data_IF_621600757313
#
_entry.id   IF_621600757313
#
_cell.length_a   1.000
_cell.length_b   1.000
_cell.length_c   1.000
_cell.angle_alpha   90.00
_cell.angle_beta   90.00
_cell.angle_gamma   90.00
#
_symmetry.space_group_name_H-M   'P 1'
#
loop_
_entity.id
_entity.type
_entity.pdbx_description
1 polymer ?
#
# COMPACT_ATOMS: atom_id res chain seq x y z
N UNK A 1 25.87 7.26 6.20
CA UNK A 1 24.59 6.88 6.71
C UNK A 1 24.69 5.12 5.79
N UNK A 2 23.60 4.48 6.27
CA UNK A 2 23.77 3.05 5.78
C UNK A 2 22.94 2.55 4.47
N UNK A 3 23.68 1.99 3.37
CA UNK A 3 23.53 2.02 2.31
C UNK A 3 22.44 0.32 2.09
N UNK A 4 21.60 0.58 1.60
CA UNK A 4 21.13 -0.83 1.15
C UNK A 4 21.50 -2.09 0.57
N UNK A 5 21.40 -3.17 1.46
CA UNK A 5 21.89 -4.23 1.28
C UNK A 5 21.06 -4.88 0.05
N UNK A 6 21.47 -4.50 -1.10
CA UNK A 6 20.59 -4.52 -2.50
C UNK A 6 20.44 -6.49 -2.58
N UNK A 7 21.34 -7.30 -2.43
CA UNK A 7 22.06 -8.76 -2.14
C UNK A 7 20.76 -9.37 -1.49
N UNK A 8 20.52 -8.98 -0.26
CA UNK A 8 19.73 -9.57 1.16
C UNK A 8 18.38 -9.09 0.70
N UNK A 9 18.21 -7.87 -0.87
CA UNK A 9 16.93 -7.95 -1.01
C UNK A 9 16.44 -8.47 -1.89
N UNK A 10 17.04 -8.94 -3.04
CA UNK A 10 17.41 -9.52 -4.11
C UNK A 10 17.23 -11.20 -3.68
N UNK A 11 17.71 -11.80 -2.06
CA UNK A 11 17.62 -13.15 -2.07
C UNK A 11 16.07 -13.24 -1.21
N UNK A 12 15.85 -11.97 -0.86
CA UNK A 12 14.45 -12.18 -0.02
C UNK A 12 13.39 -12.18 -1.44
N UNK A 13 13.50 -11.44 -2.45
CA UNK A 13 12.55 -11.26 -3.45
C UNK A 13 13.01 -12.70 -4.52
N UNK A 14 14.01 -13.39 -4.36
CA UNK A 14 13.73 -15.43 -4.58
C UNK A 14 13.03 -16.51 -3.82
N UNK A 15 12.90 -15.95 -2.71
CA UNK A 15 12.69 -16.99 -1.82
C UNK A 15 10.82 -16.59 -1.65
N UNK A 16 10.09 -14.77 -2.15
CA UNK A 16 8.86 -14.71 -2.56
C UNK A 16 8.70 -15.46 -3.84
N UNK A 17 9.51 -15.75 -4.71
CA UNK A 17 9.36 -16.23 -5.85
C UNK A 17 9.09 -18.00 -5.94
N UNK A 18 9.47 -18.63 -4.85
CA UNK A 18 8.86 -20.07 -4.99
C UNK A 18 8.08 -19.95 -4.24
N UNK A 19 7.29 -19.07 -3.58
CA UNK A 19 6.14 -19.31 -3.59
C UNK A 19 4.85 -20.22 -4.41
N UNK A 20 3.92 -20.61 -4.07
CA UNK A 20 3.32 -21.62 -5.00
C UNK A 20 2.06 -20.24 -5.53
N UNK A 21 1.64 -21.12 -7.00
CA UNK A 21 0.65 -20.41 -7.76
C UNK A 21 -0.89 -20.78 -6.87
N UNK A 22 -0.95 -19.59 -6.50
CA UNK A 22 -2.73 -19.38 -5.64
C UNK A 22 -3.67 -19.48 -7.17
N UNK A 23 -4.77 -20.58 -6.83
CA UNK A 23 -5.72 -20.18 -8.09
C UNK A 23 -6.54 -19.71 -7.90
N UNK A 24 -7.99 -19.06 -8.91
CA UNK A 24 -8.45 -18.02 -8.34
C UNK A 24 -9.97 -18.67 -9.35
N UNK A 25 -11.11 -17.99 -9.11
CA UNK A 25 -12.31 -18.82 -9.64
C UNK A 25 -12.44 -18.48 -11.37
N UNK A 26 -11.10 -17.37 -11.62
CA UNK A 26 -10.96 -17.08 -13.22
C UNK A 26 -9.41 -17.71 -13.29
N UNK A 27 -9.03 -18.81 -12.83
CA UNK A 27 -7.64 -19.66 -13.28
C UNK A 27 -8.17 -20.18 -14.62
N UNK A 28 -7.05 -20.53 -15.64
CA UNK A 28 -5.89 -19.89 -15.18
C UNK A 28 -5.26 -17.95 -15.71
N UNK A 29 -6.46 -17.56 -16.14
CA UNK A 29 -6.23 -16.36 -16.58
C UNK A 29 -5.60 -15.19 -15.72
N UNK A 30 -6.36 -15.60 -14.76
CA UNK A 30 -6.22 -14.94 -13.16
C UNK A 30 -5.50 -15.79 -11.93
N UNK A 31 -3.99 -15.43 -11.12
CA UNK A 31 -3.73 -15.77 -10.33
C UNK A 31 -3.18 -14.87 -9.52
N UNK A 32 -3.09 -15.50 -8.22
CA UNK A 32 -2.17 -15.19 -7.09
C UNK A 32 -1.04 -15.19 -7.09
N UNK A 33 0.10 -14.29 -6.90
CA UNK A 33 1.27 -14.55 -6.70
C UNK A 33 2.06 -13.27 -6.80
N UNK A 34 3.31 -13.20 -5.74
CA UNK A 34 3.79 -12.36 -5.54
C UNK A 34 4.69 -11.20 -7.03
N UNK A 35 4.49 -12.36 -7.75
CA UNK A 35 4.94 -11.75 -8.98
C UNK A 35 4.65 -11.72 -10.50
N UNK A 36 3.20 -12.72 -10.26
CA UNK A 36 2.44 -12.35 -11.51
C UNK A 36 1.16 -12.37 -10.86
N UNK A 37 0.11 -12.22 -11.78
CA UNK A 37 -1.31 -11.85 -11.50
C UNK A 37 -2.02 -12.75 -12.62
N UNK A 38 -1.34 -13.48 -13.67
CA UNK A 38 -1.97 -14.13 -14.89
C UNK A 38 -0.95 -15.73 -15.08
N UNK A 39 -2.10 -16.35 -14.97
CA UNK A 39 -1.54 -17.73 -15.08
C UNK A 39 -0.34 -17.60 -17.20
N UNK A 40 -0.58 -16.55 -17.64
CA UNK A 40 0.04 -16.58 -18.90
C UNK A 40 1.13 -15.53 -18.86
N UNK A 41 2.25 -16.08 -19.30
CA UNK A 41 3.28 -15.30 -19.52
C UNK A 41 4.42 -14.65 -20.07
N UNK A 42 4.00 -13.91 -21.24
CA UNK A 42 4.31 -13.48 -22.72
C UNK A 42 6.11 -13.31 -22.38
N UNK A 43 6.45 -14.12 -22.98
CA UNK A 43 7.86 -13.95 -23.10
C UNK A 43 8.66 -14.10 -24.97
N UNK A 44 9.75 -13.89 -25.29
CA UNK A 44 10.81 -14.32 -26.54
C UNK A 44 11.40 -15.56 -26.24
N UNK A 45 11.38 -16.43 -27.60
CA UNK A 45 12.05 -17.56 -27.62
C UNK A 45 13.68 -17.00 -28.08
N UNK A 46 14.52 -18.10 -28.06
CA UNK A 46 15.79 -17.68 -28.33
C UNK A 46 15.97 -17.10 -30.03
N UNK A 47 14.99 -17.65 -30.76
CA UNK A 47 14.46 -16.87 -32.09
C UNK A 47 13.84 -15.65 -32.11
N UNK A 48 12.99 -14.96 -31.20
CA UNK A 48 13.24 -13.76 -31.13
C UNK A 48 11.62 -13.74 -31.35
N UNK A 49 10.55 -14.80 -31.59
CA UNK A 49 9.47 -15.16 -31.49
C UNK A 49 8.71 -14.79 -30.34
N UNK A 50 7.67 -14.51 -30.31
CA UNK A 50 6.71 -14.28 -28.76
C UNK A 50 6.62 -15.88 -28.82
N UNK A 51 6.40 -16.33 -27.75
CA UNK A 51 5.59 -17.26 -26.98
C UNK A 51 5.09 -17.31 -25.34
N UNK A 52 3.92 -17.67 -25.29
CA UNK A 52 3.17 -17.80 -24.03
C UNK A 52 3.73 -18.90 -23.25
N UNK A 53 4.27 -18.90 -21.81
CA UNK A 53 4.54 -19.78 -20.91
C UNK A 53 3.25 -20.04 -20.04
N UNK A 54 2.86 -21.02 -19.88
CA UNK A 54 1.37 -21.42 -18.32
C UNK A 54 2.53 -21.80 -17.84
N UNK A 55 2.06 -21.01 -16.48
CA UNK A 55 3.06 -20.73 -15.09
C UNK A 55 2.03 -21.58 -14.18
N UNK A 56 0.85 -21.88 -15.02
CA UNK A 56 -0.24 -22.73 -13.80
C UNK A 56 -0.01 -24.35 -14.05
N UNK A 57 1.39 -24.61 -14.82
CA UNK A 57 1.68 -26.02 -14.73
C UNK A 57 3.28 -25.93 -14.71
N UNK A 58 3.54 -27.39 -13.90
CA UNK A 58 4.74 -27.41 -12.60
C UNK A 58 6.02 -27.17 -13.92
N UNK A 59 5.93 -27.45 -14.99
CA UNK A 59 7.15 -27.07 -16.33
C UNK A 59 6.87 -25.38 -16.16
N UNK A 60 5.90 -25.06 -16.79
CA UNK A 60 5.93 -23.63 -17.18
C UNK A 60 6.13 -22.51 -15.93
N UNK A 61 6.29 -22.88 -14.55
CA UNK A 61 6.27 -22.31 -13.53
C UNK A 61 7.99 -22.38 -12.96
N UNK A 62 8.19 -23.49 -13.36
CA UNK A 62 10.09 -23.67 -13.71
C UNK A 62 10.65 -22.95 -14.50
N UNK A 63 10.34 -22.84 -15.73
CA UNK A 63 10.77 -21.43 -16.47
C UNK A 63 10.61 -20.23 -16.23
N UNK A 64 9.29 -20.22 -16.11
CA UNK A 64 9.09 -18.57 -15.44
C UNK A 64 10.12 -18.40 -14.45
N UNK A 65 10.38 -19.07 -12.96
CA UNK A 65 11.07 -18.66 -12.19
C UNK A 65 12.52 -18.65 -12.86
N UNK A 66 13.28 -19.29 -13.95
CA UNK A 66 14.58 -18.98 -13.95
C UNK A 66 14.51 -17.95 -14.94
N UNK A 67 13.55 -17.35 -15.37
CA UNK A 67 13.35 -15.44 -16.21
C UNK A 67 13.16 -14.76 -15.07
N UNK A 68 12.19 -14.84 -14.14
CA UNK A 68 12.22 -13.97 -13.10
C UNK A 68 13.50 -13.58 -12.29
N UNK A 69 14.07 -15.03 -11.89
CA UNK A 69 15.33 -14.72 -11.33
C UNK A 69 16.46 -14.24 -11.89
N UNK A 70 16.47 -14.14 -13.18
CA UNK A 70 17.57 -13.17 -14.13
C UNK A 70 16.55 -11.74 -14.07
N UNK A 71 15.43 -11.39 -14.08
CA UNK A 71 15.39 -10.10 -14.10
C UNK A 71 15.32 -9.67 -12.60
N UNK A 72 15.27 -10.39 -11.59
CA UNK A 72 15.89 -9.89 -9.95
C UNK A 72 17.77 -9.36 -9.86
N UNK A 73 18.38 -10.41 -10.58
CA UNK A 73 19.17 -10.15 -10.88
C UNK A 73 19.99 -8.85 -11.09
N UNK A 74 19.34 -8.61 -12.39
CA UNK A 74 19.64 -7.41 -13.08
C UNK A 74 19.14 -6.22 -12.72
N UNK A 75 18.83 -6.22 -11.22
CA UNK A 75 18.14 -4.47 -10.77
C UNK A 75 19.63 -4.06 -9.97
N UNK A 76 19.60 -3.42 -10.33
CA UNK A 76 21.15 -2.16 -9.80
C UNK A 76 20.87 -1.32 -8.96
N UNK A 77 19.36 -0.81 -8.61
CA UNK A 77 18.57 -0.46 -7.55
C UNK A 77 17.37 -0.26 -7.45
N UNK A 78 16.56 0.26 -5.86
CA UNK A 78 15.83 -0.15 -5.45
C UNK A 78 14.38 0.53 -5.74
N UNK A 79 14.73 1.54 -6.67
CA UNK A 79 13.61 2.85 -7.25
C UNK A 79 13.38 2.04 -8.68
N UNK A 80 13.96 0.87 -9.27
CA UNK A 80 13.22 0.20 -10.41
C UNK A 80 11.89 -0.56 -10.14
N UNK A 81 11.11 0.06 -10.07
CA UNK A 81 9.84 -0.85 -9.79
C UNK A 81 9.35 -1.58 -8.05
N UNK A 82 10.26 -1.53 -7.20
CA UNK A 82 10.49 -2.48 -6.37
C UNK A 82 10.43 -3.67 -6.30
N UNK A 83 11.55 -4.64 -7.26
CA UNK A 83 11.54 -5.90 -7.61
C UNK A 83 10.38 -5.92 -8.33
N UNK A 84 9.20 -5.53 -9.16
CA UNK A 84 8.79 -6.52 -9.55
C UNK A 84 7.59 -7.06 -8.67
N UNK A 85 7.32 -6.68 -7.49
CA UNK A 85 6.39 -7.05 -6.41
C UNK A 85 4.74 -6.67 -7.11
N UNK A 86 4.03 -7.38 -6.61
CA UNK A 86 2.56 -7.16 -7.21
C UNK A 86 1.98 -6.19 -6.02
N UNK A 87 0.89 -5.30 -6.25
CA UNK A 87 0.30 -4.29 -5.36
C UNK A 87 0.12 -5.22 -4.10
N UNK A 88 -0.75 -6.26 -4.00
CA UNK A 88 -0.97 -6.90 -2.89
C UNK A 88 -0.35 -7.44 -2.26
N UNK A 89 1.19 -7.57 -2.48
CA UNK A 89 2.38 -8.14 -1.83
C UNK A 89 3.67 -7.36 -1.76
N UNK A 90 3.36 -6.29 -1.74
CA UNK A 90 4.34 -4.69 -2.16
C UNK A 90 4.56 -4.41 -0.51
N UNK A 91 3.59 -4.33 0.26
CA UNK A 91 3.35 -4.23 1.93
C UNK A 91 4.39 -4.97 2.77
N UNK A 92 3.76 -6.52 2.50
CA UNK A 92 4.64 -7.43 3.17
C UNK A 92 6.10 -7.72 2.52
N UNK A 93 6.42 -7.48 1.53
CA UNK A 93 7.76 -7.33 0.97
C UNK A 93 8.40 -6.80 1.70
N UNK A 94 8.09 -5.45 1.64
CA UNK A 94 8.39 -4.28 2.03
C UNK A 94 8.81 -4.92 4.01
N UNK A 95 7.65 -5.58 4.47
CA UNK A 95 7.84 -5.33 5.31
C UNK A 95 9.63 -6.60 6.17
N UNK A 96 9.50 -7.47 5.46
CA UNK A 96 10.84 -8.31 5.22
C UNK A 96 11.90 -7.62 4.89
N UNK A 97 11.83 -6.84 3.95
CA UNK A 97 13.46 -6.32 3.41
C UNK A 97 13.78 -5.09 4.47
N UNK A 98 12.65 -4.07 4.94
CA UNK A 98 12.87 -2.95 5.85
C UNK A 98 14.38 -3.23 6.23
N UNK A 99 14.89 -4.18 6.55
CA UNK A 99 16.16 -3.87 7.68
C UNK A 99 17.56 -4.11 6.98
N UNK A 100 17.27 -4.23 5.52
CA UNK A 100 17.97 -4.68 4.72
C UNK A 100 18.47 -2.69 3.86
N UNK A 101 16.98 -2.35 3.91
CA UNK A 101 17.17 -0.91 3.14
C UNK A 101 17.90 0.11 3.70
N UNK A 102 18.33 1.12 3.02
CA UNK A 102 18.95 2.92 3.48
C UNK A 102 17.63 3.52 3.94
N UNK A 103 17.83 4.12 4.79
CA UNK A 103 16.78 5.31 5.56
C UNK A 103 16.05 6.03 4.25
N UNK A 104 16.61 6.06 3.66
CA UNK A 104 16.21 7.01 2.16
C UNK A 104 15.09 6.08 1.60
N UNK A 105 15.71 4.70 0.85
CA UNK A 105 14.71 3.99 0.43
C UNK A 105 14.08 3.35 1.14
N UNK A 106 13.80 3.03 2.16
CA UNK A 106 13.16 2.49 3.05
C UNK A 106 11.68 3.01 3.44
N UNK A 107 11.87 5.10 3.23
CA UNK A 107 11.00 6.00 3.78
C UNK A 107 10.43 6.01 2.18
N UNK A 108 10.82 6.11 0.89
CA UNK A 108 10.42 6.36 -0.27
C UNK A 108 9.70 4.93 -0.26
N UNK A 109 10.45 3.54 -0.42
CA UNK A 109 9.68 2.85 -0.91
C UNK A 109 8.24 2.29 -0.15
N UNK A 110 8.11 2.59 1.66
CA UNK A 110 6.81 2.82 2.71
C UNK A 110 5.81 3.84 1.73
N UNK A 111 6.12 4.92 1.31
CA UNK A 111 5.35 6.12 0.68
C UNK A 111 4.44 5.29 -0.40
N UNK A 112 5.31 5.10 -1.53
CA UNK A 112 5.15 4.19 -3.09
C UNK A 112 4.29 2.87 -2.10
N UNK A 113 4.68 1.75 -1.98
CA UNK A 113 3.79 0.75 -1.35
C UNK A 113 2.59 0.88 -0.83
N UNK A 114 2.18 2.22 0.12
CA UNK A 114 1.13 2.67 0.90
C UNK A 114 0.59 3.34 -0.57
N UNK A 115 0.88 3.91 -0.84
CA UNK A 115 -0.02 4.92 -2.29
C UNK A 115 -0.65 4.11 -3.17
N UNK A 116 0.36 2.73 -3.28
CA UNK A 116 -0.14 1.89 -4.70
C UNK A 116 -1.38 0.99 -4.03
N UNK A 117 -1.47 0.47 -2.82
CA UNK A 117 -2.80 -0.12 -1.74
C UNK A 117 -3.92 0.78 -2.12
N UNK A 118 -4.91 -0.18 -2.38
CA UNK A 118 -5.96 0.48 -2.02
C UNK A 118 -6.92 0.62 -0.98
N UNK A 119 -6.87 -0.58 0.08
CA UNK A 119 -7.24 -0.34 1.53
C UNK A 119 -5.74 -1.10 2.46
N UNK A 120 -4.68 0.15 2.48
CA UNK A 120 -3.37 -0.67 3.61
C UNK A 120 -3.68 -0.81 4.63
N UNK A 121 -4.78 -0.38 5.22
CA UNK A 121 -5.36 0.23 6.80
C UNK A 121 -5.88 -1.82 6.83
N UNK A 122 -6.37 -2.57 5.78
CA UNK A 122 -6.90 -4.05 5.64
C UNK A 122 -6.06 -5.08 5.12
N UNK A 123 -4.61 -4.90 5.12
CA UNK A 123 -3.99 -5.93 4.84
C UNK A 123 -3.83 -6.67 5.84
N UNK A 124 -4.42 -7.90 5.12
CA UNK A 124 -4.33 -9.07 6.37
C UNK A 124 -2.88 -9.96 7.21
N UNK A 125 -1.83 -9.42 6.35
CA UNK A 125 -0.91 -9.76 6.72
C UNK A 125 0.51 -8.50 7.52
N UNK A 126 -0.12 -7.37 7.74
CA UNK A 126 0.12 -6.64 8.74
C UNK A 126 -0.62 -6.05 9.44
N UNK A 127 -0.89 -6.13 10.59
CA UNK A 127 -1.09 -5.82 11.72
C UNK A 127 -1.33 -3.88 12.09
N UNK A 128 -2.10 -3.75 12.41
CA UNK A 128 -1.96 -1.97 12.57
C UNK A 128 -0.91 -1.57 13.55
N UNK A 129 -0.23 -2.23 14.32
CA UNK A 129 0.62 -1.96 14.98
C UNK A 129 2.17 -1.81 14.19
N UNK A 130 2.35 -2.96 13.53
CA UNK A 130 3.43 -2.91 12.81
C UNK A 130 3.55 -1.58 11.78
N UNK A 131 1.91 -1.60 10.87
CA UNK A 131 2.18 -0.03 9.84
C UNK A 131 2.35 0.96 10.62
N UNK A 132 1.91 0.99 12.22
CA UNK A 132 2.47 2.38 12.66
C UNK A 132 3.73 2.46 13.29
N UNK A 133 4.19 1.08 13.67
CA UNK A 133 5.86 1.17 13.84
C UNK A 133 6.87 1.32 12.82
N UNK A 134 6.34 1.15 11.33
CA UNK A 134 6.86 1.40 10.00
C UNK A 134 7.20 2.71 10.08
N UNK A 135 5.53 3.55 9.88
CA UNK A 135 5.66 5.07 9.74
C UNK A 135 6.65 5.44 10.55
N UNK A 136 6.52 5.46 11.72
CA UNK A 136 7.05 5.99 13.21
C UNK A 136 8.76 5.75 12.65
N UNK A 137 9.01 4.40 12.50
CA UNK A 137 10.86 4.12 12.01
C UNK A 137 11.42 5.13 10.34
N UNK A 138 10.52 5.38 9.89
CA UNK A 138 10.69 5.95 8.82
C UNK A 138 10.97 7.80 8.52
N UNK A 139 12.43 7.80 8.01
CA UNK A 139 12.40 9.52 7.86
C UNK A 139 11.67 10.47 7.26
N UNK A 140 10.85 11.16 7.86
CA UNK A 140 9.98 11.98 7.43
C UNK A 140 10.39 12.92 5.88
N UNK A 141 11.52 13.29 6.01
CA UNK A 141 11.88 14.14 4.79
C UNK A 141 12.26 12.83 3.80
N UNK A 142 12.37 11.91 3.64
CA UNK A 142 12.57 10.77 2.42
C UNK A 142 11.23 10.11 2.70
N UNK A 143 10.03 10.52 3.54
CA UNK A 143 8.94 9.44 3.62
C UNK A 143 7.87 10.38 2.19
N UNK A 144 8.17 11.94 3.17
CA UNK A 144 7.22 12.88 2.06
C UNK A 144 8.15 13.75 1.09
N UNK A 145 7.38 14.07 0.13
CA UNK A 145 7.73 15.18 -1.06
C UNK A 145 8.25 15.96 -0.42
N UNK A 146 8.82 17.02 -1.22
CA UNK A 146 9.00 18.56 -0.09
C UNK A 146 7.81 19.26 0.26
N UNK A 147 6.61 19.21 -0.48
CA UNK A 147 5.56 19.72 -0.56
C UNK A 147 5.15 19.07 0.28
N UNK A 148 4.98 18.22 1.03
CA UNK A 148 3.81 17.41 2.05
C UNK A 148 4.66 17.40 3.01
N UNK A 149 6.04 17.86 3.20
CA UNK A 149 6.82 17.86 4.59
C UNK A 149 6.79 19.01 4.93
N UNK A 150 6.44 20.11 4.04
CA UNK A 150 6.18 21.50 4.33
C UNK A 150 5.21 21.72 4.70
N UNK A 151 4.38 21.05 4.28
CA UNK A 151 2.59 21.20 4.96
C UNK A 151 2.13 20.41 6.20
N UNK A 152 3.39 19.39 6.23
CA UNK A 152 3.36 18.70 7.68
C UNK A 152 3.95 19.53 8.56
N UNK A 153 4.71 20.50 8.22
CA UNK A 153 5.69 21.42 8.95
C UNK A 153 4.83 22.33 9.70
N UNK A 154 4.36 23.25 8.58
CA UNK A 154 2.99 23.95 9.00
C UNK A 154 1.17 23.37 9.59
N UNK A 155 1.46 21.86 9.71
CA UNK A 155 0.34 21.67 10.33
C UNK A 155 0.13 22.34 11.95
N UNK A 156 -1.24 22.87 12.20
CA UNK A 156 -1.22 23.09 13.90
C UNK A 156 -0.91 22.12 14.68
N UNK A 157 -1.02 22.36 15.91
CA UNK A 157 -0.75 21.75 17.17
C UNK A 157 -1.83 20.62 17.24
N UNK A 158 -3.06 20.93 16.94
CA UNK A 158 -4.06 20.18 17.11
C UNK A 158 -4.68 20.37 15.95
N UNK A 159 -5.44 19.16 15.11
CA UNK A 159 -5.90 18.98 13.67
C UNK A 159 -7.25 18.07 14.24
N UNK A 160 -8.23 19.13 13.55
CA UNK A 160 -9.63 17.73 13.42
C UNK A 160 -9.31 17.26 12.00
N UNK A 161 -9.45 16.26 12.05
CA UNK A 161 -9.29 15.30 10.59
C UNK A 161 -10.80 14.47 10.56
N UNK A 162 -11.09 13.86 9.28
CA UNK A 162 -12.60 13.24 9.24
C UNK A 162 -12.24 11.95 8.11
N UNK A 163 -12.60 10.93 8.24
CA UNK A 163 -12.54 10.16 7.61
C UNK A 163 -14.10 9.41 7.13
N UNK A 164 -13.97 9.10 5.95
CA UNK A 164 -15.02 8.36 5.57
C UNK A 164 -14.95 6.63 5.42
N UNK A 165 -16.27 6.24 5.96
CA UNK A 165 -16.30 4.62 6.02
C UNK A 165 -17.75 4.26 5.47
N UNK A 166 -17.34 3.13 4.93
CA UNK A 166 -18.68 2.28 4.11
C UNK A 166 -19.06 1.30 5.22
N UNK A 167 -19.86 0.18 4.95
CA UNK A 167 -20.08 -1.14 5.67
C UNK A 167 -18.64 -1.85 5.73
N UNK A 168 -18.14 -2.14 4.07
CA UNK A 168 -17.12 -2.92 3.92
C UNK A 168 -15.65 -2.53 4.77
N UNK A 169 -15.79 -1.39 5.39
CA UNK A 169 -14.35 -1.67 6.34
C UNK A 169 -15.18 -0.19 7.73
N UNK A 170 -16.28 -0.21 7.88
CA UNK A 170 -16.55 0.67 9.17
C UNK A 170 -16.37 -0.13 10.11
N UNK A 171 -15.80 -1.46 10.63
CA UNK A 171 -15.04 -1.82 11.62
C UNK A 171 -14.23 -1.14 12.26
N UNK A 172 -13.42 -0.93 10.98
CA UNK A 172 -12.09 -0.02 11.43
C UNK A 172 -11.97 1.48 10.98
N UNK A 173 -12.73 2.19 11.92
CA UNK A 173 -12.82 3.35 12.23
C UNK A 173 -11.68 3.86 12.63
N UNK A 174 -10.97 3.44 13.71
CA UNK A 174 -9.40 3.46 14.33
C UNK A 174 -8.31 3.02 13.26
N UNK A 175 -8.34 3.56 11.69
CA UNK A 175 -7.54 3.83 11.13
C UNK A 175 -5.94 4.21 11.09
N UNK A 176 -5.23 4.06 10.36
CA UNK A 176 -4.05 5.04 10.32
C UNK A 176 -4.66 6.33 8.86
N UNK A 177 -5.07 5.80 8.27
CA UNK A 177 -5.73 6.78 7.43
C UNK A 177 -6.98 7.84 7.69
N UNK A 178 -6.57 9.09 7.61
CA UNK A 178 -7.25 10.23 7.80
C UNK A 178 -7.22 11.28 6.81
N UNK A 179 -8.13 12.16 6.94
CA UNK A 179 -7.87 13.39 5.49
C UNK A 179 -8.47 14.58 6.20
N UNK A 180 -7.39 15.76 6.19
CA UNK A 180 -7.91 16.91 6.50
C UNK A 180 -9.24 17.55 5.58
N UNK A 181 -9.84 16.76 4.79
CA UNK A 181 -10.76 17.77 4.46
C UNK A 181 -12.21 16.83 3.90
N UNK A 182 -13.14 17.60 4.59
CA UNK A 182 -14.32 16.84 4.59
C UNK A 182 -14.66 15.93 3.65
N UNK A 183 -15.02 16.91 2.55
CA UNK A 183 -15.21 16.44 1.31
C UNK A 183 -14.74 15.45 0.46
N UNK A 184 -13.29 15.18 0.61
CA UNK A 184 -12.69 13.86 0.43
C UNK A 184 -13.31 12.71 1.45
N UNK A 185 -13.56 13.09 2.32
CA UNK A 185 -13.78 11.84 3.44
C UNK A 185 -15.09 11.49 3.37
N UNK A 186 -16.15 12.39 2.62
CA UNK A 186 -17.51 12.50 2.61
C UNK A 186 -17.57 11.85 1.20
N UNK A 187 -16.90 11.21 -0.10
CA UNK A 187 -16.94 10.82 -1.13
C UNK A 187 -15.98 9.04 -0.84
N UNK A 188 -14.91 9.22 0.08
CA UNK A 188 -15.13 8.08 0.58
C UNK A 188 -15.91 7.21 1.32
N UNK A 189 -16.68 7.93 1.80
CA UNK A 189 -17.75 7.37 2.66
C UNK A 189 -19.50 6.80 1.53
N UNK A 190 -19.42 7.88 0.31
CA UNK A 190 -20.34 7.07 -0.91
C UNK A 190 -19.49 6.67 -2.07
N UNK A 191 -18.13 5.97 -2.23
CA UNK A 191 -17.54 5.70 -3.10
C UNK A 191 -18.37 3.68 -3.37
N UNK A 192 -18.63 4.05 -4.43
CA UNK A 192 -19.24 2.43 -5.24
C UNK A 192 -20.66 2.54 -5.13
N UNK A 193 -21.23 3.67 -4.72
CA UNK A 193 -22.98 3.60 -4.51
C UNK A 193 -23.28 3.81 -3.20
N UNK A 194 -22.01 3.04 -2.40
CA UNK A 194 -22.33 3.02 -0.63
C UNK A 194 -22.56 4.06 -0.08
N UNK A 195 -23.63 4.05 1.36
CA UNK A 195 -23.91 4.57 1.77
C UNK A 195 -23.45 4.57 3.09
N UNK A 196 -22.58 5.24 3.24
CA UNK A 196 -21.35 5.23 4.35
C UNK A 196 -21.29 5.94 4.91
N UNK A 197 -20.37 6.36 6.64
CA UNK A 197 -20.29 7.61 7.17
C UNK A 197 -19.29 7.86 7.22
N UNK A 198 -19.37 9.27 7.48
CA UNK A 198 -18.25 10.40 7.88
C UNK A 198 -18.13 10.61 9.61
N UNK A 199 -16.66 10.11 9.91
CA UNK A 199 -16.36 10.36 11.29
C UNK A 199 -15.66 11.51 11.37
N UNK A 200 -15.01 12.20 12.65
CA UNK A 200 -14.16 13.09 12.42
C UNK A 200 -13.73 12.74 14.23
N UNK A 201 -12.63 13.09 14.03
CA UNK A 201 -11.16 13.23 15.15
C UNK A 201 -10.57 14.27 15.52
N UNK A 202 -10.20 14.15 16.92
CA UNK A 202 -8.89 15.46 16.98
C UNK A 202 -7.58 14.48 17.45
N UNK A 203 -6.53 14.89 16.52
CA UNK A 203 -5.34 14.72 16.69
C UNK A 203 -4.24 15.65 17.15
N UNK A 204 -3.48 15.75 18.01
CA UNK A 204 -1.89 16.10 18.31
C UNK A 204 -1.46 16.36 17.33
N UNK A 205 -0.71 17.27 16.67
CA UNK A 205 0.44 16.71 15.58
C UNK A 205 1.30 15.83 16.18
N UNK A 206 2.15 16.14 17.37
CA UNK A 206 2.87 14.90 16.92
C UNK A 206 3.17 13.55 16.92
N UNK A 207 1.74 13.29 16.93
CA UNK A 207 0.90 11.60 16.42
C UNK A 207 0.63 11.51 14.51
N UNK A 208 0.88 12.84 14.55
CA UNK A 208 0.64 12.49 12.56
C UNK A 208 2.41 12.14 12.11
N UNK A 209 2.07 11.19 11.54
CA UNK A 209 3.58 10.51 11.08
C UNK A 209 3.56 11.11 9.50
N UNK A 210 2.43 10.85 8.56
CA UNK A 210 3.01 11.96 7.46
C UNK A 210 1.51 12.63 7.07
N UNK A 211 1.82 13.08 6.00
CA UNK A 211 1.10 14.00 5.05
C UNK A 211 1.15 13.03 3.76
N UNK A 212 0.03 12.69 2.96
CA UNK A 212 0.49 11.59 1.66
C UNK A 212 -0.49 12.57 0.75
N UNK A 213 -0.62 13.28 -0.49
CA UNK A 213 -1.25 13.87 -1.06
C UNK A 213 -1.07 13.63 -2.32
N UNK A 214 -0.13 12.49 -2.91
CA UNK A 214 -0.34 11.97 -4.41
C UNK A 214 -1.45 11.89 -4.51
N UNK A 215 -2.44 11.34 -4.53
CA UNK A 215 -3.97 11.14 -5.30
C UNK A 215 -4.38 12.67 -4.99
N UNK A 216 -4.65 13.60 -4.32
CA UNK A 216 -4.99 14.80 -4.12
C UNK A 216 -6.25 14.78 -3.18
N UNK A 217 -6.25 13.58 -2.25
CA UNK A 217 -7.07 13.15 -0.78
C UNK A 217 -6.38 13.85 0.26
N UNK A 218 -5.60 14.67 -0.01
CA UNK A 218 -5.01 15.27 1.69
C UNK A 218 -5.27 14.86 2.94
N UNK A 219 -4.33 13.11 2.44
CA UNK A 219 -4.55 12.54 3.06
C UNK A 219 -3.24 12.55 4.54
N UNK A 220 -3.98 11.86 5.97
CA UNK A 220 -2.82 12.65 7.46
C UNK A 220 -2.71 10.79 7.63
N UNK A 221 -1.26 10.37 7.92
CA UNK A 221 -1.32 9.03 8.53
C UNK A 221 -1.31 9.32 10.17
N UNK A 222 -2.09 8.63 10.62
CA UNK A 222 -1.62 9.08 12.08
C UNK A 222 -1.39 7.97 13.04
N UNK A 223 -1.20 8.41 14.38
CA UNK A 223 -1.01 6.95 15.84
C UNK A 223 -2.50 6.75 15.94
N UNK A 224 -3.24 5.41 15.35
CA UNK A 224 -4.65 5.84 15.78
C UNK A 224 -5.01 5.25 17.07
N UNK A 225 -3.92 5.02 18.32
CA UNK A 225 -4.51 5.38 19.92
C UNK A 225 -4.28 6.59 20.06
N UNK A 226 -4.07 7.30 19.60
CA UNK A 226 -3.96 8.86 19.67
C UNK A 226 -5.45 9.99 19.24
N UNK A 227 -6.10 8.93 18.60
CA UNK A 227 -7.22 9.73 18.17
C UNK A 227 -8.44 9.89 19.17
N UNK A 228 -8.95 11.13 19.59
CA UNK A 228 -9.81 11.73 20.38
C UNK A 228 -10.95 12.46 19.78
N UNK A 229 -12.06 12.13 20.73
CA UNK A 229 -13.50 13.00 20.58
C UNK A 229 -13.83 12.10 19.05
N UNK A 230 -13.60 10.82 18.62
CA UNK A 230 -14.50 9.89 17.40
C UNK A 230 -15.30 10.48 17.50
N UNK A 231 -16.26 11.19 16.57
CA UNK A 231 -17.81 11.42 16.22
C UNK A 231 -18.43 11.12 15.15
N UNK A 232 -19.41 10.59 14.45
CA UNK A 232 -19.95 10.40 13.46
C UNK A 232 -20.86 11.61 13.47
N UNK A 233 -20.27 12.09 12.07
CA UNK A 233 -20.90 13.89 11.64
C UNK A 233 -21.79 13.51 10.46
N UNK A 234 -21.91 12.29 10.07
CA UNK A 234 -22.62 12.57 8.71
C UNK A 234 -22.72 10.67 8.61
N UNK A 235 -24.15 10.75 8.58
CA UNK A 235 -24.51 9.54 8.02
C UNK A 235 -25.44 9.61 6.44
N UNK A 236 -24.79 8.68 5.57
CA UNK A 236 -25.33 9.01 3.73
C UNK A 236 -26.77 8.21 3.95
N UNK A 237 -27.07 7.42 4.73
CA UNK A 237 -28.08 6.22 4.52
C UNK A 237 -29.19 7.31 4.85
N UNK A 238 -28.80 8.50 5.71
CA UNK A 238 -30.33 9.22 6.27
C UNK A 238 -30.72 10.41 4.88
N UNK A 239 -29.70 11.02 3.91
CA UNK A 239 -29.71 11.59 3.25
C UNK A 239 -30.82 11.71 2.28
N UNK A 240 -31.64 10.21 1.95
CA UNK A 240 -32.30 10.03 0.39
C UNK A 240 -34.04 10.32 0.98
N UNK A 241 -34.29 10.46 2.18
CA UNK A 241 -35.62 10.79 2.46
C UNK A 241 -35.99 11.99 1.80
N UNK A 242 -35.67 12.68 1.86
CA UNK A 242 -36.00 14.23 1.38
C UNK A 242 -36.51 14.76 -0.48
N UNK A 243 -35.93 13.02 -0.99
CA UNK A 243 -36.27 13.59 -2.48
C UNK A 243 -37.70 12.57 -2.98
N UNK A 244 -39.03 13.08 -2.09
CA UNK A 244 -40.17 12.85 -2.73
C UNK A 244 -40.94 13.60 -3.16
#
# INVERSE_FOLDING_TARGET
>A
MKETDLDKVKAMAKVFLEIEIGETEMTPAIVQHPFANSGFYPCRSDCGNLRIIDITTSQGFDEWKKIMRERIDSITSIGERFLYVNKPYSMIFLKYVQHYLSPQDYAQTLAECWTKEEQPNMNPSITKTELTNMFKRADKEFLMSEREYKKWQDLPEKLTIYRGVTEYNGKNIRALSWTTNYDTAKWFAGRYGEKGKVYQAEIDKKHILACIDQRGESEIIVEPKYLKDIEMVEDLSLTMTIQQ
#
